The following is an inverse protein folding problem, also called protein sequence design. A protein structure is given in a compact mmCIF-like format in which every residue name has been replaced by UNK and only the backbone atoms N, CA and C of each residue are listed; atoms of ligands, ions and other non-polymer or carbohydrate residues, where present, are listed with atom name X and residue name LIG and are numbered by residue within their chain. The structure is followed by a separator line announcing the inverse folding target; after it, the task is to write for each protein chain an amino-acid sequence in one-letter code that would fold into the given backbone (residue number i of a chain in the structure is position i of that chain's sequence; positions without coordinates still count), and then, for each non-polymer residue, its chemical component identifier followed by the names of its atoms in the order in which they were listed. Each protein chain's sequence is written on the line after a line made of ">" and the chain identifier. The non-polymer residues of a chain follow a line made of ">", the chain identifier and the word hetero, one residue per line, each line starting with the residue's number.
data_IF_889886098880
#
_entry.id   IF_889886098880
#
_cell.length_a   1.000
_cell.length_b   1.000
_cell.length_c   1.000
_cell.angle_alpha   90.00
_cell.angle_beta   90.00
_cell.angle_gamma   90.00
#
_symmetry.space_group_name_H-M   'P 1'
#
loop_
_entity.id
_entity.type
_entity.pdbx_description
1 polymer ?
#
# COMPACT_ATOMS: atom_id res chain seq x y z
N UNK A 1 -27.42 -2.48 1.38
CA UNK A 1 -26.77 -3.60 0.73
C UNK A 1 -25.16 -3.25 0.54
N UNK A 2 -24.55 -3.14 1.55
CA UNK A 2 -23.27 -2.54 1.79
C UNK A 2 -21.84 -3.56 1.88
N UNK A 3 -21.83 -4.64 0.30
CA UNK A 3 -20.61 -5.29 0.52
C UNK A 3 -20.64 -5.56 -1.34
N UNK A 4 -20.71 -4.57 -2.12
CA UNK A 4 -20.42 -4.64 -3.56
C UNK A 4 -18.76 -4.84 -3.80
N UNK A 5 -18.08 -4.04 -2.99
CA UNK A 5 -16.39 -3.25 -3.19
C UNK A 5 -15.67 -4.30 -1.98
N UNK A 6 -14.54 -3.96 -2.27
CA UNK A 6 -13.51 -4.25 -1.66
C UNK A 6 -12.41 -3.65 -2.02
N UNK A 7 -11.51 -2.44 -0.95
CA UNK A 7 -10.95 -1.77 -0.98
C UNK A 7 -9.07 -2.38 -0.53
N UNK A 8 -8.14 -2.47 -1.48
CA UNK A 8 -6.98 -2.60 -0.88
C UNK A 8 -5.95 -1.24 -1.19
N UNK A 9 -4.99 -1.26 -0.59
CA UNK A 9 -4.12 0.28 -0.31
C UNK A 9 -2.90 -0.42 -0.49
N UNK A 10 -2.43 0.67 -1.78
CA UNK A 10 -0.88 -0.21 -2.12
C UNK A 10 -0.21 1.16 -2.20
N UNK A 11 1.59 1.17 -1.68
CA UNK A 11 1.92 2.66 -1.23
C UNK A 11 3.22 1.83 -2.01
N UNK A 12 3.65 0.53 -2.47
CA UNK A 12 5.35 0.23 -3.61
C UNK A 12 4.84 -0.27 -4.64
N UNK A 13 5.57 -1.51 -4.76
CA UNK A 13 5.72 -1.79 -6.41
C UNK A 13 4.18 -2.51 -6.75
N UNK A 14 3.40 -2.35 -6.30
CA UNK A 14 1.88 -3.04 -6.62
C UNK A 14 1.02 -1.72 -6.99
N UNK A 15 1.91 -0.37 -7.22
CA UNK A 15 0.63 0.90 -7.68
C UNK A 15 1.18 0.96 -9.10
N UNK A 16 -0.13 1.72 -10.24
CA UNK A 16 0.21 1.81 -11.40
C UNK A 16 1.41 2.69 -11.63
N UNK A 17 2.16 1.96 -12.49
CA UNK A 17 3.27 2.12 -13.73
C UNK A 17 4.56 1.50 -13.10
N UNK A 18 4.52 0.55 -11.85
CA UNK A 18 5.28 -0.01 -11.27
C UNK A 18 5.51 -1.69 -11.60
N UNK A 19 6.74 -2.54 -11.33
CA UNK A 19 6.87 -3.48 -11.72
C UNK A 19 6.05 -4.63 -11.73
N UNK A 20 5.16 -4.25 -10.74
CA UNK A 20 4.56 -5.58 -9.76
C UNK A 20 2.48 -5.22 -10.18
N UNK A 21 2.18 -3.96 -11.19
CA UNK A 21 1.54 -3.37 -11.67
C UNK A 21 0.10 -4.85 -12.44
N UNK A 22 0.62 -5.43 -12.96
CA UNK A 22 0.51 -6.66 -13.47
C UNK A 22 0.31 -7.60 -12.44
N UNK A 23 0.33 -7.72 -11.74
CA UNK A 23 -0.04 -9.30 -11.19
C UNK A 23 -1.06 -9.04 -9.74
N UNK A 24 -1.90 -7.78 -9.98
CA UNK A 24 -3.37 -8.14 -9.56
C UNK A 24 -4.13 -9.08 -10.46
N UNK A 25 -4.60 -9.97 -9.84
CA UNK A 25 -5.22 -11.19 -10.27
C UNK A 25 -6.63 -11.14 -10.91
N UNK A 26 -7.42 -9.67 -10.52
CA UNK A 26 -8.59 -9.26 -10.79
C UNK A 26 -8.12 -7.69 -11.67
N UNK A 27 -9.48 -7.62 -12.24
CA UNK A 27 -9.31 -6.06 -12.77
C UNK A 27 -10.20 -5.04 -11.95
N UNK A 28 -9.68 -4.09 -11.41
CA UNK A 28 -9.92 -3.41 -10.16
C UNK A 28 -10.93 -2.24 -11.21
N UNK A 29 -12.89 -2.23 -10.06
CA UNK A 29 -13.34 -1.05 -10.91
C UNK A 29 -12.72 0.02 -10.84
N UNK A 30 -11.91 0.56 -9.90
CA UNK A 30 -11.47 1.64 -9.97
C UNK A 30 -9.80 1.88 -9.22
N UNK A 31 -8.89 2.42 -9.73
CA UNK A 31 -7.78 2.77 -9.09
C UNK A 31 -7.62 4.25 -8.72
N UNK A 32 -7.73 4.62 -7.60
CA UNK A 32 -7.45 6.20 -7.09
C UNK A 32 -6.24 6.48 -6.66
N UNK A 33 -5.85 7.78 -6.23
CA UNK A 33 -5.02 8.05 -5.02
C UNK A 33 -5.72 8.59 -3.80
N UNK A 34 -4.77 8.37 -2.82
CA UNK A 34 -5.25 8.02 -1.35
C UNK A 34 -4.29 8.43 -0.66
N UNK A 35 -4.68 8.51 0.72
CA UNK A 35 -3.43 8.70 1.61
C UNK A 35 -3.80 8.25 2.86
N UNK A 36 -2.61 7.08 4.02
CA UNK A 36 -3.10 6.86 5.05
C UNK A 36 -2.11 7.18 6.04
N UNK A 37 -1.78 6.93 7.33
CA UNK A 37 -0.73 7.57 8.32
C UNK A 37 -0.05 6.16 8.66
N UNK A 38 1.48 6.18 8.44
CA UNK A 38 2.17 5.66 8.81
C UNK A 38 3.80 6.23 8.46
N UNK A 39 4.95 5.11 8.92
CA UNK A 39 6.30 5.76 8.25
C UNK A 39 6.97 4.94 7.57
N UNK A 40 7.46 5.23 6.37
CA UNK A 40 7.66 4.43 4.92
C UNK A 40 8.94 4.67 5.11
N UNK A 41 10.13 3.14 4.78
CA UNK A 41 11.34 2.99 4.66
C UNK A 41 11.41 2.32 3.28
N UNK A 42 12.78 2.69 3.15
CA UNK A 42 13.43 1.89 1.90
C UNK A 42 13.70 0.50 2.10
N UNK A 43 13.23 -0.35 1.62
CA UNK A 43 14.30 -1.83 1.97
C UNK A 43 14.77 -2.54 1.01
N UNK A 44 15.38 -1.26 -0.24
CA UNK A 44 15.94 -2.03 -1.24
C UNK A 44 15.32 -2.11 -2.55
N UNK A 45 15.06 -2.70 -3.01
CA UNK A 45 13.78 -2.48 -4.33
C UNK A 45 11.78 -2.85 -3.73
N UNK A 46 11.79 -2.57 -2.64
CA UNK A 46 10.65 -2.21 -2.59
C UNK A 46 10.16 -1.71 -1.00
N UNK A 47 9.11 -0.75 -0.63
CA UNK A 47 8.96 0.00 0.79
C UNK A 47 7.91 -1.00 1.97
N UNK A 48 9.07 -0.73 2.90
CA UNK A 48 8.34 -1.25 4.17
C UNK A 48 7.55 0.26 4.88
N UNK A 49 6.00 -0.31 4.79
CA UNK A 49 5.32 1.16 5.51
C UNK A 49 4.83 0.03 7.76
N UNK A 50 5.07 1.01 7.91
CA UNK A 50 4.90 0.80 9.46
C UNK A 50 4.30 1.99 10.36
N UNK A 51 3.43 1.55 11.73
CA UNK A 51 2.58 2.69 12.04
C UNK A 51 3.42 4.15 12.63
N UNK A 52 2.60 4.58 12.36
CA UNK A 52 2.82 6.36 12.60
C UNK A 52 2.44 7.17 12.13
N UNK A 53 2.48 8.44 11.86
CA UNK A 53 1.70 9.57 11.72
C UNK A 53 2.14 10.57 10.63
N UNK A 54 3.05 10.32 9.48
CA UNK A 54 3.46 10.79 8.71
C UNK A 54 1.75 10.61 7.28
N UNK A 55 1.57 11.60 6.18
CA UNK A 55 0.84 11.53 5.49
C UNK A 55 1.72 10.49 4.75
N UNK A 56 1.41 8.94 4.21
CA UNK A 56 1.42 8.09 2.98
C UNK A 56 0.91 8.30 1.79
N UNK A 57 1.00 8.49 0.59
CA UNK A 57 0.35 8.34 -0.94
C UNK A 57 0.53 7.02 -1.29
N UNK A 58 -0.65 6.43 -1.35
CA UNK A 58 -0.86 5.52 -2.14
C UNK A 58 -1.68 5.22 -2.82
N UNK A 59 -2.11 4.00 -3.30
CA UNK A 59 -3.42 4.08 -4.62
C UNK A 59 -4.86 2.94 -3.63
N UNK A 60 -5.77 3.63 -4.23
CA UNK A 60 -6.86 2.61 -3.30
C UNK A 60 -7.30 1.55 -4.63
N UNK A 61 -7.04 0.64 -4.39
CA UNK A 61 -7.25 -0.35 -5.54
C UNK A 61 -8.33 -0.94 -5.11
N UNK A 62 -9.94 -0.67 -6.10
CA UNK A 62 -11.09 -0.75 -5.55
C UNK A 62 -11.89 -2.09 -6.51
N UNK A 63 -12.04 -3.59 -5.37
CA UNK A 63 -12.70 -4.66 -5.85
C UNK A 63 -13.79 -4.92 -5.58
N UNK A 64 -14.44 -5.53 -6.89
CA UNK A 64 -15.62 -6.48 -6.64
C UNK A 64 -15.28 -7.54 -5.33
N UNK A 65 -16.48 -7.51 -4.41
CA UNK A 65 -16.08 -8.46 -3.25
C UNK A 65 -16.51 -9.84 -3.47
N UNK A 66 -16.75 -10.54 -4.65
CA UNK A 66 -16.37 -11.58 -4.84
C UNK A 66 -14.81 -11.71 -5.33
N UNK A 67 -14.33 -11.12 -6.22
CA UNK A 67 -12.82 -11.39 -6.35
C UNK A 67 -11.58 -11.07 -5.05
N UNK A 68 -12.51 -10.15 -4.02
CA UNK A 68 -11.28 -10.47 -3.23
C UNK A 68 -10.65 -11.19 -2.55
N UNK A 69 -11.19 -12.35 -2.51
CA UNK A 69 -10.24 -13.84 -2.04
C UNK A 69 -9.26 -13.94 -2.91
N UNK A 70 -9.56 -13.87 -4.59
CA UNK A 70 -8.22 -14.69 -5.00
C UNK A 70 -7.10 -13.05 -5.12
N UNK A 71 -7.82 -11.71 -5.06
CA UNK A 71 -6.90 -10.94 -4.55
C UNK A 71 -6.12 -10.71 -3.74
N UNK A 72 -6.94 -11.18 -2.57
CA UNK A 72 -6.03 -11.33 -0.96
C UNK A 72 -5.01 -12.34 -0.75
N UNK A 73 -4.91 -13.00 -1.58
CA UNK A 73 -4.18 -14.21 -2.45
C UNK A 73 -3.17 -14.08 -2.71
N UNK A 74 -3.13 -13.48 -3.60
CA UNK A 74 -2.50 -13.09 -5.08
C UNK A 74 -1.57 -12.11 -3.86
N UNK A 75 -1.96 -11.28 -3.69
CA UNK A 75 -1.05 -10.08 -2.51
C UNK A 75 -0.37 -10.88 -1.22
N UNK A 76 -1.09 -11.71 -0.70
CA UNK A 76 -0.29 -12.54 0.36
C UNK A 76 0.88 -13.65 -0.32
N UNK A 77 0.61 -14.13 -1.28
CA UNK A 77 1.83 -14.78 -2.02
C UNK A 77 3.10 -13.61 -2.45
N UNK A 78 2.75 -12.65 -2.59
CA UNK A 78 3.52 -10.80 -3.47
C UNK A 78 3.94 -10.36 -2.55
N UNK A 79 3.50 -10.16 -1.07
CA UNK A 79 4.43 -9.50 0.12
C UNK A 79 4.59 -10.86 0.96
N UNK A 80 4.72 -11.89 0.85
CA UNK A 80 5.83 -13.05 1.54
C UNK A 80 4.59 -12.86 3.01
N UNK A 81 3.34 -12.81 3.00
CA UNK A 81 2.39 -12.94 4.55
C UNK A 81 2.35 -14.62 5.11
N UNK A 82 2.66 -14.42 5.78
CA UNK A 82 2.69 -13.62 7.50
C UNK A 82 4.08 -13.31 8.02
N UNK A 83 5.20 -13.56 6.94
CA UNK A 83 6.65 -13.43 7.32
C UNK A 83 6.89 -12.39 7.15
N UNK A 84 7.13 -11.97 6.06
CA UNK A 84 7.83 -10.44 5.58
C UNK A 84 6.71 -9.42 6.11
N UNK A 85 5.22 -9.69 5.42
CA UNK A 85 4.83 -8.89 5.62
C UNK A 85 3.35 -8.91 6.53
N UNK A 86 3.42 -8.41 8.00
CA UNK A 86 1.33 -8.49 8.13
C UNK A 86 0.83 -7.61 7.16
N UNK A 87 -0.40 -7.79 7.93
CA UNK A 87 -2.01 -7.47 6.59
C UNK A 87 -2.94 -6.55 7.86
N UNK A 88 -3.11 -5.62 7.73
CA UNK A 88 -4.09 -5.04 8.45
C UNK A 88 -5.23 -3.91 7.61
N UNK A 89 -6.20 -3.63 8.13
CA UNK A 89 -7.09 -2.77 7.78
C UNK A 89 -7.12 -1.21 7.78
N UNK A 90 -6.60 -0.26 7.53
CA UNK A 90 -6.34 0.86 7.90
C UNK A 90 -7.17 2.08 6.99
N UNK A 91 -7.49 3.10 7.82
CA UNK A 91 -8.32 4.10 7.07
C UNK A 91 -7.35 4.81 5.94
N UNK A 92 -7.94 5.05 4.90
CA UNK A 92 -7.69 5.46 4.02
C UNK A 92 -8.05 7.02 3.22
N UNK A 93 -7.82 7.96 3.39
CA UNK A 93 -8.37 9.17 2.42
C UNK A 93 -8.41 9.36 0.88
N UNK A 94 -9.12 9.51 0.55
CA UNK A 94 -9.05 10.01 -1.06
C UNK A 94 -8.47 11.36 -0.93
N UNK A 95 -8.37 11.64 -2.74
CA UNK A 95 -8.14 13.01 -2.44
C UNK A 95 -9.25 14.40 -2.51
N UNK A 96 -10.42 13.36 -2.83
CA UNK A 96 -11.84 14.22 -2.30
C UNK A 96 -12.01 14.55 -1.13
N UNK A 97 -11.92 13.57 0.29
CA UNK A 97 -11.83 13.92 1.40
C UNK A 97 -12.40 12.21 1.69
N UNK A 98 -12.59 11.55 0.90
CA UNK A 98 -13.81 10.45 1.39
C UNK A 98 -12.84 9.30 1.98
N UNK A 99 -12.89 9.24 3.33
CA UNK A 99 -12.80 7.78 4.31
C UNK A 99 -12.99 6.35 3.48
N UNK A 100 -11.93 5.52 3.85
CA UNK A 100 -12.35 4.20 3.05
C UNK A 100 -11.37 3.57 4.00
N UNK A 101 -12.18 2.47 4.87
CA UNK A 101 -11.27 1.69 5.19
C UNK A 101 -10.42 0.14 4.25
N UNK A 102 -9.44 0.13 4.18
CA UNK A 102 -8.93 -0.64 3.16
C UNK A 102 -7.69 -1.45 3.59
N UNK A 103 -7.72 -2.91 3.21
CA UNK A 103 -6.15 -4.11 3.68
C UNK A 103 -5.20 -3.26 2.78
N UNK A 104 -4.09 -3.26 4.00
CA UNK A 104 -2.75 -2.80 3.45
C UNK A 104 -1.76 -4.11 4.28
N UNK A 105 -0.42 -3.70 3.81
CA UNK A 105 0.53 -4.64 4.21
C UNK A 105 1.53 -4.17 4.89
N UNK A 106 1.64 -4.32 6.23
CA UNK A 106 2.52 -3.68 7.35
C UNK A 106 4.26 -4.50 6.85
N UNK A 107 4.79 -4.07 7.46
CA UNK A 107 6.47 -4.57 7.33
C UNK A 107 6.45 -5.28 8.51
N UNK A 108 6.73 -6.72 8.79
CA UNK A 108 6.18 -7.19 10.19
C UNK A 108 7.67 -7.35 10.89
N UNK A 109 8.70 -6.63 10.70
CA UNK A 109 9.76 -6.29 12.20
C UNK A 109 10.79 -5.03 11.90
N UNK A 110 9.77 -4.07 12.55
CA UNK A 110 10.11 -2.79 12.83
C UNK A 110 11.27 -2.44 13.29
N UNK A 111 11.47 -3.96 14.31
CA UNK A 111 13.11 -3.23 14.82
C UNK A 111 14.27 -3.21 14.32
N UNK A 112 14.15 -3.97 12.76
CA UNK A 112 14.96 -4.39 11.46
C UNK A 112 15.55 -2.71 11.17
N UNK A 113 14.63 -2.07 11.31
CA UNK A 113 14.49 -0.72 10.65
C UNK A 113 15.26 0.52 10.85
N UNK A 114 15.97 1.40 10.41
CA UNK A 114 16.96 2.44 10.63
C UNK A 114 16.14 3.51 10.15
N UNK A 115 16.21 5.15 11.14
CA UNK A 115 15.76 5.82 10.81
C UNK A 115 16.69 6.61 8.86
N UNK A 116 18.02 6.05 8.97
CA UNK A 116 18.51 6.22 7.80
C UNK A 116 17.60 5.56 6.85
N UNK A 117 17.37 5.01 6.53
CA UNK A 117 16.58 4.33 5.68
C UNK A 117 14.66 5.10 5.64
N UNK A 118 14.84 5.81 6.61
CA UNK A 118 13.66 6.57 6.51
C UNK A 118 12.88 7.58 5.24
N UNK A 119 12.09 7.19 4.35
CA UNK A 119 11.91 7.85 3.36
C UNK A 119 11.03 8.97 4.19
N UNK A 120 11.19 10.58 4.18
CA UNK A 120 10.85 11.76 4.48
C UNK A 120 9.29 12.51 3.56
N UNK A 121 8.63 12.73 4.19
CA UNK A 121 7.97 14.13 3.35
C UNK A 121 8.74 14.96 2.44
N UNK A 122 7.73 15.05 1.33
CA UNK A 122 8.15 16.21 1.01
C UNK A 122 8.00 17.74 1.20
N UNK A 123 8.00 18.38 0.21
CA UNK A 123 7.54 19.98 0.34
C UNK A 123 6.06 20.04 0.80
N UNK A 124 5.09 19.47 0.45
CA UNK A 124 3.91 18.96 0.60
C UNK A 124 3.52 18.27 1.89
N UNK A 125 4.08 18.38 2.85
CA UNK A 125 4.01 16.96 3.37
C UNK A 125 3.92 15.76 3.41
N UNK A 126 4.00 15.13 2.30
CA UNK A 126 3.53 13.74 1.73
C UNK A 126 4.60 13.13 1.61
N UNK A 127 4.35 11.61 2.36
CA UNK A 127 5.52 11.12 1.87
C UNK A 127 5.19 10.10 0.77
N UNK A 128 6.53 9.73 -0.44
CA UNK A 128 5.68 9.11 -2.05
C UNK A 128 6.97 8.03 -1.61
N UNK A 129 6.80 6.81 -1.97
CA UNK A 129 7.75 6.25 -2.30
C UNK A 129 7.68 5.94 -4.10
N UNK A 130 8.94 6.41 -4.51
CA UNK A 130 9.49 5.67 -5.72
C UNK A 130 10.24 5.06 -5.91
N UNK A 131 10.38 4.43 -6.65
CA UNK A 131 11.34 3.59 -6.81
C UNK A 131 12.72 4.50 -7.55
N UNK A 132 14.05 4.13 -6.99
CA UNK A 132 15.34 4.47 -6.99
C UNK A 132 15.52 3.85 -8.68
N UNK A 133 15.66 4.66 -10.01
CA UNK A 133 16.17 4.29 -11.32
C UNK A 133 17.79 4.07 -10.62
N UNK A 134 18.15 3.14 -10.45
CA UNK A 134 19.63 3.11 -10.81
C UNK A 134 19.84 2.82 -12.31
N UNK A 135 20.84 3.86 -13.12
CA UNK A 135 21.28 4.07 -14.31
C UNK A 135 22.68 3.07 -14.80
#
# INVERSE_FOLDING_TARGET
>A
MAHEITPFFAYGTLKRGEEREKLWPARPLTVVTAFTQGRLYELGEYPGLVHGEDRIQGELWIFKHRDAANVLKALDEIEGYPRLYGREELPCETFDGQEISATTYLYADPDKLTDERRILPDENGVVVWKRQSIW
#
